data_IF_472806655381
#
_entry.id   IF_472806655381
#
_cell.length_a   1.000
_cell.length_b   1.000
_cell.length_c   1.000
_cell.angle_alpha   90.00
_cell.angle_beta   90.00
_cell.angle_gamma   90.00
#
_symmetry.space_group_name_H-M   'P 1'
#
loop_
_entity.id
_entity.type
_entity.pdbx_description
1 polymer ?
#
# COMPACT_ATOMS: atom_id res chain seq x y z
N UNK A 1 -13.69 -15.21 -72.83
CA UNK A 1 -12.56 -15.74 -72.33
C UNK A 1 -11.49 -15.22 -71.01
N UNK A 2 -11.76 -16.39 -70.00
CA UNK A 2 -10.71 -16.12 -68.89
C UNK A 2 -9.86 -16.67 -68.18
N UNK A 3 -8.60 -15.66 -68.37
CA UNK A 3 -7.75 -16.16 -68.08
C UNK A 3 -7.46 -16.15 -66.84
N UNK A 4 -7.34 -17.65 -66.53
CA UNK A 4 -7.03 -18.73 -64.56
C UNK A 4 -5.38 -18.13 -64.52
N UNK A 5 -4.96 -17.50 -63.32
CA UNK A 5 -3.59 -17.80 -62.53
C UNK A 5 -3.94 -17.99 -61.27
N UNK A 6 -4.16 -18.97 -60.32
CA UNK A 6 -3.23 -19.65 -59.30
C UNK A 6 -3.18 -19.14 -58.49
N UNK A 7 -3.73 -19.45 -57.59
CA UNK A 7 -3.85 -19.24 -55.18
C UNK A 7 -2.33 -19.94 -55.51
N UNK A 8 -1.86 -19.60 -54.44
CA UNK A 8 -0.30 -19.36 -53.88
C UNK A 8 -0.60 -19.38 -51.95
N UNK A 9 -1.37 -19.99 -51.29
CA UNK A 9 -1.30 -19.94 -49.86
C UNK A 9 -0.25 -19.25 -49.80
N UNK A 10 -0.51 -17.87 -48.89
CA UNK A 10 0.15 -17.60 -47.69
C UNK A 10 0.34 -18.28 -46.98
N UNK A 11 1.70 -19.04 -46.10
CA UNK A 11 1.65 -20.05 -44.87
C UNK A 11 1.57 -18.88 -43.68
N UNK A 12 0.86 -19.90 -42.44
CA UNK A 12 0.68 -18.99 -41.14
C UNK A 12 2.24 -18.98 -40.37
N UNK A 13 2.74 -18.18 -40.30
CA UNK A 13 4.04 -17.63 -39.92
C UNK A 13 3.96 -18.20 -37.76
N UNK A 14 4.67 -18.58 -37.80
CA UNK A 14 4.42 -19.83 -35.83
C UNK A 14 4.08 -18.34 -35.57
N UNK A 15 3.32 -18.86 -34.55
CA UNK A 15 3.28 -17.96 -32.97
C UNK A 15 4.41 -17.67 -32.48
N UNK A 16 4.42 -16.26 -31.97
CA UNK A 16 5.78 -15.90 -31.14
C UNK A 16 5.77 -16.48 -29.84
N UNK A 17 6.12 -17.37 -29.64
CA UNK A 17 6.53 -17.90 -28.19
C UNK A 17 6.45 -16.29 -27.26
N UNK A 18 5.85 -17.08 -25.74
CA UNK A 18 5.56 -15.92 -24.70
C UNK A 18 7.48 -15.77 -24.14
N UNK A 19 7.82 -14.73 -24.07
CA UNK A 19 8.95 -13.97 -23.42
C UNK A 19 8.91 -14.87 -22.29
N UNK A 20 10.51 -15.79 -22.01
CA UNK A 20 10.63 -15.92 -21.13
C UNK A 20 11.06 -15.50 -20.39
N UNK A 21 10.99 -14.26 -18.98
CA UNK A 21 12.04 -14.04 -17.99
C UNK A 21 12.61 -15.00 -17.73
N UNK A 22 14.17 -15.25 -17.91
CA UNK A 22 14.93 -15.84 -16.88
C UNK A 22 15.58 -15.12 -15.62
N UNK A 23 15.40 -15.10 -14.49
CA UNK A 23 15.71 -15.12 -13.51
C UNK A 23 14.82 -15.52 -12.07
N UNK A 24 14.48 -16.69 -11.79
CA UNK A 24 14.70 -17.17 -10.55
C UNK A 24 15.69 -17.97 -9.75
N UNK A 25 15.49 -17.76 -8.90
CA UNK A 25 16.79 -18.59 -7.72
C UNK A 25 18.09 -18.10 -7.61
N UNK A 26 18.02 -16.83 -6.86
CA UNK A 26 19.17 -16.83 -5.99
C UNK A 26 18.78 -16.59 -4.63
N UNK A 27 18.74 -17.16 -3.59
CA UNK A 27 18.16 -17.21 -2.57
C UNK A 27 18.71 -15.79 -1.74
N UNK A 28 18.16 -14.78 -1.68
CA UNK A 28 18.95 -13.98 -0.75
C UNK A 28 18.83 -14.20 0.95
N UNK A 29 19.59 -14.69 1.72
CA UNK A 29 19.46 -14.76 2.98
C UNK A 29 20.02 -12.95 3.46
N UNK A 30 18.85 -12.51 4.17
CA UNK A 30 18.35 -11.54 3.53
C UNK A 30 19.18 -10.75 5.00
N UNK A 31 20.31 -9.85 5.07
CA UNK A 31 20.69 -8.61 5.92
C UNK A 31 19.02 -8.26 6.58
N UNK A 32 19.06 -8.56 7.59
CA UNK A 32 18.25 -7.79 8.56
C UNK A 32 17.74 -6.55 8.12
N UNK A 33 16.80 -5.90 7.85
CA UNK A 33 16.18 -4.56 7.30
C UNK A 33 16.32 -3.62 8.56
N UNK A 34 17.35 -2.85 8.66
CA UNK A 34 17.82 -1.77 9.92
C UNK A 34 16.46 -1.61 10.46
N UNK A 35 15.41 -0.88 10.29
CA UNK A 35 14.00 -0.54 10.53
C UNK A 35 13.15 -1.30 11.07
N UNK A 36 13.13 -2.60 10.36
CA UNK A 36 12.14 -3.32 10.78
C UNK A 36 11.97 -4.05 11.93
N UNK A 37 11.08 -3.87 12.81
CA UNK A 37 10.22 -4.44 13.47
C UNK A 37 9.43 -5.90 13.48
N UNK A 38 8.43 -5.62 12.67
CA UNK A 38 7.73 -6.95 11.58
C UNK A 38 8.13 -6.44 10.43
N UNK A 39 8.45 -8.15 9.97
CA UNK A 39 8.54 -8.42 8.74
C UNK A 39 7.79 -8.40 8.11
N UNK A 40 7.21 -8.47 6.76
CA UNK A 40 6.15 -8.11 5.50
C UNK A 40 5.26 -9.48 6.12
N UNK A 41 4.07 -9.47 6.21
CA UNK A 41 3.24 -10.83 6.50
C UNK A 41 1.59 -10.20 6.16
N UNK A 42 1.17 -11.35 5.50
CA UNK A 42 0.10 -10.82 4.91
C UNK A 42 -1.51 -11.60 6.41
N UNK A 43 -1.99 -10.98 6.43
CA UNK A 43 -3.19 -10.91 7.40
C UNK A 43 -4.58 -10.49 6.65
N UNK A 44 -5.73 -11.01 7.36
CA UNK A 44 -6.99 -10.82 7.32
C UNK A 44 -7.64 -9.96 8.41
N UNK A 45 -8.42 -9.01 8.06
CA UNK A 45 -8.73 -8.49 9.28
C UNK A 45 -10.22 -7.76 9.36
N UNK A 46 -10.98 -8.31 10.33
CA UNK A 46 -12.01 -7.79 10.01
C UNK A 46 -12.61 -5.85 10.38
N UNK A 47 -13.35 -5.81 9.57
CA UNK A 47 -13.73 -4.31 9.71
C UNK A 47 -15.47 -4.63 10.36
N UNK A 48 -15.51 -3.42 10.99
CA UNK A 48 -16.33 -3.10 12.00
C UNK A 48 -17.71 -2.87 10.77
N UNK A 49 -18.67 -3.43 11.70
CA UNK A 49 -19.98 -3.12 10.42
C UNK A 49 -20.43 -1.14 10.41
N UNK A 50 -20.12 -0.79 11.34
CA UNK A 50 -20.80 0.91 11.51
C UNK A 50 -19.00 1.26 11.29
N UNK A 51 -18.92 2.38 10.82
CA UNK A 51 -17.82 3.91 10.36
C UNK A 51 -17.71 3.92 11.80
N UNK A 52 -16.15 4.07 12.11
CA UNK A 52 -15.79 5.11 13.09
C UNK A 52 -16.19 6.40 13.26
N UNK A 53 -16.49 7.38 13.92
CA UNK A 53 -16.50 8.83 13.71
C UNK A 53 -15.84 9.36 13.30
N UNK A 54 -14.75 9.14 13.35
CA UNK A 54 -13.86 10.10 12.81
C UNK A 54 -13.81 10.21 11.46
N UNK A 55 -14.58 9.09 10.81
CA UNK A 55 -14.43 8.87 9.03
C UNK A 55 -15.55 9.84 8.61
N UNK A 56 -16.70 10.08 9.74
CA UNK A 56 -17.83 10.44 9.32
C UNK A 56 -17.18 12.06 9.27
N UNK A 57 -16.50 12.37 9.89
CA UNK A 57 -16.43 14.19 10.15
C UNK A 57 -15.45 14.47 9.02
N UNK A 58 -14.99 13.57 8.52
CA UNK A 58 -14.10 13.54 7.48
C UNK A 58 -14.81 13.51 5.75
N UNK A 59 -15.60 13.42 5.78
CA UNK A 59 -16.71 13.32 4.52
C UNK A 59 -16.39 12.62 3.30
N UNK A 60 -15.58 11.99 3.68
CA UNK A 60 -15.42 10.88 2.79
C UNK A 60 -15.98 9.75 2.38
N UNK A 61 -16.49 9.62 1.28
CA UNK A 61 -17.54 8.42 1.07
C UNK A 61 -17.14 7.67 0.89
N UNK A 62 -17.60 6.36 1.87
CA UNK A 62 -17.09 5.21 1.68
C UNK A 62 -17.97 4.68 0.98
N UNK A 63 -18.18 3.84 -0.27
CA UNK A 63 -18.47 2.75 -1.00
C UNK A 63 -18.40 1.77 -0.62
N UNK A 64 -18.10 1.07 0.42
CA UNK A 64 -18.09 -0.79 0.42
C UNK A 64 -18.09 -0.86 1.89
N UNK A 65 -19.62 -2.01 1.83
CA UNK A 65 -19.88 -3.11 3.11
C UNK A 65 -18.85 -4.54 2.94
N UNK A 66 -17.90 -4.29 2.94
CA UNK A 66 -17.08 -5.20 2.38
C UNK A 66 -16.27 -5.68 4.38
N UNK A 67 -17.03 -7.16 4.98
CA UNK A 67 -16.51 -7.48 6.03
C UNK A 67 -14.70 -7.38 6.74
N UNK A 68 -14.32 -7.80 5.46
CA UNK A 68 -12.93 -8.25 5.66
C UNK A 68 -12.17 -7.23 4.82
N UNK A 69 -10.40 -7.24 4.97
CA UNK A 69 -9.49 -6.79 4.19
C UNK A 69 -8.71 -7.80 4.55
N UNK A 70 -7.87 -8.22 3.53
CA UNK A 70 -6.64 -8.80 3.35
C UNK A 70 -5.68 -7.80 3.18
N UNK A 71 -4.79 -8.05 3.26
CA UNK A 71 -3.50 -6.85 3.09
C UNK A 71 -1.66 -7.67 3.70
N UNK A 72 -1.02 -7.11 2.92
CA UNK A 72 0.11 -7.29 3.64
C UNK A 72 1.13 -5.55 4.29
N UNK A 73 0.72 -6.26 5.47
CA UNK A 73 1.50 -5.19 6.28
C UNK A 73 3.31 -5.46 7.15
N UNK A 74 3.54 -4.62 6.93
CA UNK A 74 4.99 -3.78 7.88
C UNK A 74 4.80 -3.67 9.33
N UNK A 75 6.10 -3.80 10.02
CA UNK A 75 5.97 -2.53 10.81
C UNK A 75 8.07 -2.11 11.30
N UNK A 76 7.87 -0.32 11.05
CA UNK A 76 9.48 -0.20 10.75
C UNK A 76 9.47 1.01 11.64
N UNK A 77 10.34 0.94 12.50
CA UNK A 77 11.08 2.02 13.22
C UNK A 77 11.30 3.25 12.02
N UNK A 78 10.95 4.69 12.33
CA UNK A 78 11.44 5.65 11.53
C UNK A 78 13.10 5.79 10.94
N UNK A 79 13.36 5.29 9.72
CA UNK A 79 15.19 5.66 9.50
C UNK A 79 15.14 7.47 9.54
N UNK A 80 16.50 7.50 10.42
CA UNK A 80 17.07 8.92 10.20
C UNK A 80 16.60 9.66 9.15
N UNK A 81 16.70 9.02 8.03
CA UNK A 81 16.78 10.03 6.38
C UNK A 81 15.16 10.46 6.22
N UNK A 82 13.84 9.73 6.85
CA UNK A 82 13.06 10.29 6.40
C UNK A 82 12.33 11.16 7.78
N UNK A 83 13.03 11.12 8.74
CA UNK A 83 12.45 11.74 9.85
C UNK A 83 12.18 13.88 9.53
N UNK A 84 12.87 14.37 8.60
CA UNK A 84 12.83 15.61 8.74
C UNK A 84 11.54 15.32 7.68
N UNK A 85 11.09 15.06 6.46
CA UNK A 85 10.21 14.70 6.01
C UNK A 85 8.64 14.64 6.91
N UNK A 86 8.82 13.58 7.41
CA UNK A 86 7.98 13.00 8.19
C UNK A 86 7.09 14.29 9.15
N UNK A 87 8.36 14.61 9.83
CA UNK A 87 7.56 15.96 10.75
C UNK A 87 7.20 17.39 9.79
N UNK A 88 6.87 17.36 8.30
CA UNK A 88 6.48 18.09 7.65
C UNK A 88 5.22 17.79 7.39
N UNK A 89 4.90 15.86 7.03
CA UNK A 89 3.86 15.43 6.55
C UNK A 89 2.68 15.94 8.00
N UNK A 90 3.49 15.25 9.21
CA UNK A 90 2.28 15.13 10.74
C UNK A 90 3.26 16.31 11.46
N UNK A 91 2.91 17.84 11.63
CA UNK A 91 3.54 18.42 12.20
C UNK A 91 3.47 18.18 13.85
N UNK A 92 2.74 17.69 14.57
CA UNK A 92 2.26 17.19 15.73
C UNK A 92 3.54 15.93 15.76
N UNK A 93 4.46 15.49 14.99
CA UNK A 93 5.34 14.61 15.12
C UNK A 93 6.63 15.07 15.57
N UNK A 94 7.42 16.58 15.06
CA UNK A 94 8.10 16.83 14.64
C UNK A 94 9.15 17.10 15.52
N UNK A 95 10.04 16.77 15.58
CA UNK A 95 10.94 16.68 16.97
C UNK A 95 10.93 15.14 17.57
N UNK A 96 10.14 14.46 17.12
CA UNK A 96 9.82 12.87 18.35
C UNK A 96 9.77 11.46 17.12
N UNK A 97 10.32 12.22 15.98
CA UNK A 97 10.07 11.32 15.01
C UNK A 97 11.01 9.91 15.07
N UNK A 98 12.18 9.89 16.28
CA UNK A 98 12.65 8.63 16.03
C UNK A 98 12.02 7.45 17.02
N UNK A 99 10.83 8.17 17.64
CA UNK A 99 9.52 7.20 18.18
C UNK A 99 8.67 6.89 17.35
N UNK A 100 8.62 6.97 16.07
CA UNK A 100 7.50 7.22 15.25
C UNK A 100 7.83 5.73 14.44
N UNK A 101 6.54 5.04 14.67
CA UNK A 101 6.57 3.29 13.70
C UNK A 101 5.44 3.70 12.31
N UNK A 102 6.34 3.17 11.67
CA UNK A 102 5.71 3.65 9.91
C UNK A 102 5.12 1.82 10.09
N UNK A 103 3.92 1.93 9.19
CA UNK A 103 3.11 0.41 8.81
C UNK A 103 2.97 0.61 7.66
N UNK A 104 3.71 0.62 6.33
CA UNK A 104 3.33 0.49 5.47
C UNK A 104 2.31 -1.00 4.64
N UNK A 105 1.46 -0.98 4.47
CA UNK A 105 0.20 -1.78 3.69
C UNK A 105 -0.03 -2.38 2.31
N UNK A 106 0.00 -3.22 1.52
CA UNK A 106 -0.18 -3.54 0.31
C UNK A 106 -1.56 -4.45 0.06
N UNK A 107 -2.26 -3.73 -0.23
CA UNK A 107 -3.49 -4.77 -0.62
C UNK A 107 -3.28 -5.18 -2.29
N UNK A 108 -3.31 -6.60 -2.15
CA UNK A 108 -3.35 -7.24 -3.67
C UNK A 108 -4.28 -6.93 -4.53
N UNK A 109 -4.01 -6.66 -5.61
CA UNK A 109 -4.93 -6.39 -6.78
C UNK A 109 -5.07 -7.46 -7.87
N UNK A 110 -6.48 -7.45 -8.50
CA UNK A 110 -6.67 -7.92 -9.60
C UNK A 110 -6.21 -7.40 -10.85
N UNK A 111 -6.19 -6.02 -11.22
CA UNK A 111 -5.70 -5.33 -12.30
C UNK A 111 -4.42 -4.73 -11.57
N UNK A 112 -3.55 -4.70 -12.57
CA UNK A 112 -2.45 -3.84 -12.66
C UNK A 112 -2.89 -2.73 -12.13
N UNK A 113 -2.13 -1.96 -11.57
CA UNK A 113 -2.53 -0.33 -11.09
C UNK A 113 -1.67 0.42 -11.74
N UNK A 114 -1.14 0.52 -12.75
CA UNK A 114 -0.30 1.17 -14.15
C UNK A 114 -1.63 1.32 -15.26
N UNK A 115 -2.53 0.27 -15.25
CA UNK A 115 -3.55 0.22 -15.76
C UNK A 115 -4.74 1.35 -16.17
N UNK A 116 -5.26 2.08 -17.11
CA UNK A 116 -6.36 3.12 -17.34
C UNK A 116 -7.96 2.92 -17.50
N UNK A 117 -7.80 1.68 -17.35
CA UNK A 117 -9.70 0.67 -17.76
C UNK A 117 -10.33 1.81 -16.34
N UNK A 118 -11.23 1.25 -16.62
CA UNK A 118 -12.28 2.04 -15.95
C UNK A 118 -12.85 0.95 -14.31
N UNK A 119 -12.37 -0.44 -14.80
CA UNK A 119 -12.45 -1.47 -14.18
C UNK A 119 -10.68 -1.37 -13.09
N UNK A 120 -10.27 -0.87 -13.21
CA UNK A 120 -8.74 -0.85 -12.47
C UNK A 120 -9.12 0.25 -11.46
N UNK A 121 -10.09 1.65 -12.26
CA UNK A 121 -10.09 2.93 -10.82
C UNK A 121 -11.32 2.35 -10.68
N UNK A 122 -11.97 1.51 -10.58
CA UNK A 122 -13.67 0.96 -9.44
C UNK A 122 -12.73 0.22 -8.24
N UNK A 123 -11.37 -0.92 -9.23
CA UNK A 123 -10.91 -1.50 -8.01
C UNK A 123 -10.43 -0.29 -7.18
N UNK A 124 -9.41 0.69 -7.32
CA UNK A 124 -8.35 1.37 -6.76
C UNK A 124 -9.77 2.21 -5.79
N UNK A 125 -10.97 2.61 -6.08
CA UNK A 125 -11.57 3.53 -5.09
C UNK A 125 -12.12 1.99 -3.87
N UNK A 126 -12.58 0.53 -4.56
CA UNK A 126 -12.49 -0.36 -3.54
C UNK A 126 -11.24 -0.75 -2.48
N UNK A 127 -10.29 -0.57 -2.85
CA UNK A 127 -9.10 -0.71 -2.19
C UNK A 127 -8.79 0.34 -0.96
N UNK A 128 -8.98 1.77 -1.69
CA UNK A 128 -9.13 3.01 -0.66
C UNK A 128 -10.27 3.01 0.07
N UNK A 129 -10.97 2.51 -0.18
CA UNK A 129 -11.94 2.24 1.04
C UNK A 129 -11.74 1.65 2.02
N UNK A 130 -11.33 0.17 1.54
CA UNK A 130 -11.10 -0.73 2.56
C UNK A 130 -10.10 -0.35 3.07
N UNK A 131 -9.29 0.45 3.02
CA UNK A 131 -8.17 0.90 3.60
C UNK A 131 -8.04 2.04 4.68
N UNK A 132 -9.61 2.59 3.70
CA UNK A 132 -9.66 4.06 4.99
C UNK A 132 -10.44 3.51 6.22
N UNK A 133 -11.50 2.36 6.13
CA UNK A 133 -12.07 1.50 7.08
C UNK A 133 -10.94 1.06 8.03
N UNK A 134 -9.99 0.16 7.83
CA UNK A 134 -9.03 -0.20 8.50
C UNK A 134 -8.21 0.65 9.24
N UNK A 135 -7.84 1.43 8.56
CA UNK A 135 -6.68 2.54 9.40
C UNK A 135 -7.73 3.25 10.47
N UNK A 136 -9.26 3.97 10.27
CA UNK A 136 -9.31 4.21 11.08
C UNK A 136 -9.49 3.30 12.26
N UNK A 137 -10.07 2.08 12.08
CA UNK A 137 -10.36 0.97 13.12
C UNK A 137 -8.45 1.20 13.83
N UNK A 138 -8.06 0.79 13.49
CA UNK A 138 -6.32 0.71 14.08
C UNK A 138 -6.08 2.22 14.76
N UNK A 139 -6.13 3.43 14.16
CA UNK A 139 -6.40 4.80 14.85
C UNK A 139 -7.07 5.07 15.95
N UNK A 140 -8.09 3.94 15.91
CA UNK A 140 -9.44 4.45 17.22
C UNK A 140 -8.68 3.82 18.01
N UNK A 141 -8.48 2.45 18.07
CA UNK A 141 -7.51 1.49 19.13
C UNK A 141 -6.48 1.75 19.29
N UNK A 142 -5.89 2.50 18.78
CA UNK A 142 -4.10 3.33 19.38
C UNK A 142 -4.71 4.48 19.88
N UNK A 143 -5.87 5.42 19.62
CA UNK A 143 -5.93 6.10 20.29
C UNK A 143 -5.99 6.25 21.48
N UNK A 144 -7.48 5.45 21.95
CA UNK A 144 -7.87 4.46 22.78
C UNK A 144 -6.95 4.51 24.02
N UNK A 145 -5.80 4.17 23.79
CA UNK A 145 -4.53 3.57 24.34
C UNK A 145 -3.60 4.80 25.04
N UNK A 146 -4.36 5.97 24.19
CA UNK A 146 -3.52 7.17 25.00
C UNK A 146 -2.20 7.37 23.87
N UNK A 147 -2.05 6.60 22.50
CA UNK A 147 -1.03 6.94 21.69
C UNK A 147 -1.71 7.31 20.46
N UNK A 148 -0.65 8.34 20.38
CA UNK A 148 -1.01 9.07 18.35
C UNK A 148 -1.21 8.03 17.52
N UNK A 149 -1.77 8.14 16.46
CA UNK A 149 -2.13 7.56 15.25
C UNK A 149 -2.44 8.09 13.93
N UNK A 150 -2.30 7.87 13.05
CA UNK A 150 -2.71 8.24 11.78
C UNK A 150 -2.25 7.90 10.57
N UNK A 151 -3.23 7.94 9.17
CA UNK A 151 -2.76 7.08 8.19
C UNK A 151 -2.48 8.47 7.39
N UNK A 152 -2.18 8.34 6.35
CA UNK A 152 -1.81 9.35 5.11
C UNK A 152 -3.28 8.89 3.82
N UNK A 153 -3.87 9.36 3.14
CA UNK A 153 -4.71 9.09 1.70
C UNK A 153 -4.03 8.87 1.01
N UNK A 154 -3.88 7.54 0.41
CA UNK A 154 -2.82 7.15 -0.51
C UNK A 154 -2.93 7.66 -1.54
N UNK A 155 -4.12 8.56 -1.99
CA UNK A 155 -4.02 9.41 -3.08
C UNK A 155 -3.57 10.52 -3.11
N UNK A 156 -3.77 11.68 -2.13
CA UNK A 156 -3.31 12.80 -1.75
C UNK A 156 -1.55 12.64 -1.04
N UNK A 157 -1.67 11.88 -0.39
CA UNK A 157 -0.24 11.39 0.31
C UNK A 157 -0.20 12.33 1.91
N UNK A 158 -1.50 13.06 1.72
CA UNK A 158 -2.19 14.23 3.20
C UNK A 158 -2.40 13.77 4.39
N UNK A 159 -1.90 13.21 5.68
CA UNK A 159 -2.46 13.36 6.78
C UNK A 159 -4.15 13.29 7.05
N UNK A 160 -4.82 12.11 7.50
CA UNK A 160 -6.16 11.81 7.45
C UNK A 160 -7.19 12.50 8.54
N UNK A 161 -6.63 11.78 9.65
CA UNK A 161 -6.69 12.49 10.91
C UNK A 161 -6.27 13.21 11.89
N UNK A 162 -5.28 14.08 11.89
CA UNK A 162 -4.78 15.15 12.31
C UNK A 162 -3.94 15.91 11.23
N UNK A 163 -4.07 17.44 11.77
CA UNK A 163 -3.56 17.87 10.65
C UNK A 163 -2.32 18.00 9.92
N UNK A 164 -2.77 18.56 8.58
CA UNK A 164 -2.09 18.26 7.51
C UNK A 164 -0.91 19.07 7.96
N UNK A 165 0.42 19.10 7.50
CA UNK A 165 1.69 19.80 7.50
C UNK A 165 1.64 20.34 5.57
N UNK A 166 2.93 20.73 5.55
CA UNK A 166 3.28 21.25 4.14
C UNK A 166 3.79 20.42 3.24
N UNK A 167 3.62 19.39 4.09
CA UNK A 167 4.54 18.21 2.89
C UNK A 167 3.63 17.14 2.58
N UNK A 168 3.65 16.21 1.58
CA UNK A 168 2.74 15.26 1.10
C UNK A 168 4.12 13.89 1.71
N UNK A 169 3.05 12.90 2.13
CA UNK A 169 3.97 11.15 2.14
C UNK A 169 3.88 10.40 0.97
N UNK A 170 4.57 10.60 -0.11
CA UNK A 170 5.03 9.45 -1.41
C UNK A 170 4.94 7.89 -1.18
N UNK A 171 3.64 7.22 -0.93
CA UNK A 171 3.99 5.66 -0.43
C UNK A 171 4.77 4.63 -1.44
N UNK A 172 4.90 5.41 -2.74
CA UNK A 172 6.19 4.63 -3.76
C UNK A 172 7.33 4.85 -2.74
N UNK A 173 7.83 5.98 -2.76
CA UNK A 173 9.44 6.43 -2.11
C UNK A 173 9.51 5.78 -0.63
N UNK A 174 8.50 5.84 0.44
CA UNK A 174 7.94 5.35 1.46
C UNK A 174 8.39 3.50 1.39
N UNK A 175 7.94 3.15 0.37
CA UNK A 175 8.32 1.68 0.39
C UNK A 175 9.52 0.87 -0.30
N UNK A 176 10.42 2.48 -1.22
CA UNK A 176 11.42 2.04 -1.34
C UNK A 176 12.35 2.20 0.05
N UNK A 177 12.38 3.27 0.97
CA UNK A 177 12.63 3.33 1.99
C UNK A 177 12.81 2.00 2.62
N UNK A 178 11.51 1.96 2.87
CA UNK A 178 11.33 0.99 4.47
C UNK A 178 11.68 -0.36 4.03
N UNK A 179 11.28 -0.61 2.34
CA UNK A 179 10.96 -2.05 1.94
C UNK A 179 12.19 -2.67 0.70
N UNK A 180 12.93 -1.62 0.32
CA UNK A 180 13.64 -2.26 -1.13
C UNK A 180 13.06 -2.29 -2.04
N UNK A 181 11.53 -2.31 -2.20
CA UNK A 181 11.05 -2.38 -3.17
C UNK A 181 11.34 -1.64 -4.62
N UNK A 182 11.77 -2.08 -5.58
CA UNK A 182 12.34 -1.01 -6.69
C UNK A 182 11.06 -0.59 -7.46
N UNK A 183 11.29 1.14 -7.51
CA UNK A 183 10.14 1.45 -7.82
C UNK A 183 10.65 2.00 -9.41
N UNK A 184 10.14 2.05 -10.41
CA UNK A 184 10.39 2.11 -11.74
C UNK A 184 9.10 3.42 -12.15
N UNK A 185 9.95 4.11 -13.50
CA UNK A 185 9.08 5.57 -13.95
C UNK A 185 8.85 4.12 -15.29
N UNK A 186 7.09 5.03 -15.28
CA UNK A 186 6.33 4.99 -16.22
C UNK A 186 5.83 6.23 -16.86
N UNK A 187 6.56 6.86 -17.43
CA UNK A 187 6.42 8.46 -18.42
C UNK A 187 6.74 9.31 -16.90
N UNK A 188 5.38 10.11 -16.58
CA UNK A 188 5.34 11.00 -15.48
C UNK A 188 4.79 10.27 -14.40
N UNK A 189 5.03 8.99 -14.00
CA UNK A 189 4.69 8.62 -12.56
C UNK A 189 6.29 7.65 -11.80
N UNK A 190 6.04 7.23 -10.86
CA UNK A 190 6.70 6.41 -10.46
C UNK A 190 5.87 5.26 -9.94
N UNK A 191 6.08 4.32 -10.10
CA UNK A 191 5.16 2.90 -10.18
C UNK A 191 6.35 1.69 -9.47
N UNK A 192 5.11 1.50 -8.07
CA UNK A 192 6.01 0.53 -7.16
C UNK A 192 6.09 -1.21 -7.77
N UNK A 193 7.20 -1.82 -7.61
CA UNK A 193 7.43 -3.08 -8.07
C UNK A 193 6.97 -4.29 -7.02
N UNK A 194 6.17 -5.03 -6.39
CA UNK A 194 5.81 -5.60 -5.27
C UNK A 194 6.51 -6.80 -5.25
N UNK A 195 7.70 -7.42 -4.62
CA UNK A 195 8.72 -8.88 -5.30
C UNK A 195 7.52 -9.84 -5.56
N UNK A 196 6.48 -10.01 -4.62
CA UNK A 196 5.56 -11.37 -5.05
C UNK A 196 4.18 -10.92 -5.86
N UNK A 197 4.07 -9.54 -6.26
CA UNK A 197 2.50 -9.24 -6.88
C UNK A 197 2.90 -8.17 -7.92
N UNK A 198 3.80 -8.03 -8.21
CA UNK A 198 4.52 -6.91 -9.42
C UNK A 198 3.47 -5.59 -9.03
N UNK A 199 3.19 -5.35 -10.07
CA UNK A 199 2.01 -4.03 -10.41
C UNK A 199 0.82 -4.03 -9.52
N UNK A 200 0.65 -4.76 -9.29
CA UNK A 200 -0.94 -5.76 -8.94
C UNK A 200 -0.80 -5.57 -7.13
N UNK A 201 -0.72 -4.07 -6.97
CA UNK A 201 -1.22 -3.88 -5.58
C UNK A 201 -1.54 -2.42 -5.51
N UNK A 202 -2.40 -2.04 -4.35
CA UNK A 202 -2.38 -0.95 -3.87
C UNK A 202 -1.47 -0.20 -2.59
N UNK A 203 -0.88 0.25 -2.72
CA UNK A 203 0.02 0.69 -1.43
C UNK A 203 -0.92 1.99 -0.68
N UNK A 204 -0.34 1.97 0.85
CA UNK A 204 -1.42 2.64 1.84
C UNK A 204 -0.16 2.67 2.83
N UNK A 205 -0.44 3.13 3.52
CA UNK A 205 0.76 3.53 4.97
C UNK A 205 0.06 4.31 5.86
N UNK A 206 -0.05 3.46 7.51
CA UNK A 206 -0.32 3.65 8.64
C UNK A 206 0.81 4.44 9.45
N UNK A 207 0.81 4.97 10.57
CA UNK A 207 1.52 5.90 11.57
C UNK A 207 1.32 5.61 12.80
N UNK A 208 1.98 5.89 13.89
CA UNK A 208 1.69 6.03 15.34
C UNK A 208 3.00 5.89 16.01
N UNK A 209 2.80 6.43 17.43
CA UNK A 209 4.06 6.90 18.20
C UNK A 209 3.59 5.85 18.93
N UNK A 210 3.10 5.00 19.10
CA UNK A 210 2.61 3.62 20.10
C UNK A 210 3.71 2.77 19.76
N UNK A 211 3.97 2.63 20.97
CA UNK A 211 5.17 0.82 20.99
C UNK A 211 4.84 -0.38 20.21
N UNK A 212 6.05 -0.70 19.83
CA UNK A 212 5.58 -2.05 18.99
C UNK A 212 4.65 -3.04 19.36
N UNK A 213 4.56 -3.18 21.01
CA UNK A 213 4.34 -4.19 21.22
C UNK A 213 2.58 -3.98 21.47
N UNK A 214 2.53 -2.75 21.60
CA UNK A 214 1.13 -2.16 21.35
C UNK A 214 0.08 -2.21 20.32
N UNK A 215 1.12 -1.73 19.14
CA UNK A 215 0.68 -2.12 17.54
C UNK A 215 0.33 -3.47 17.52
N UNK A 216 1.20 -3.87 17.61
CA UNK A 216 0.99 -5.84 17.50
C UNK A 216 -0.40 -6.37 18.18
N UNK A 217 -0.18 -6.02 19.54
CA UNK A 217 -1.68 -6.21 20.11
C UNK A 217 -2.80 -5.66 19.51
N UNK A 218 -2.54 -4.50 18.97
CA UNK A 218 -4.03 -3.61 18.02
C UNK A 218 -4.07 -4.66 16.86
N UNK A 219 -3.25 -5.01 16.20
CA UNK A 219 -3.26 -5.49 15.11
C UNK A 219 -3.97 -7.11 15.11
N UNK A 220 -3.49 -7.55 16.18
CA UNK A 220 -3.85 -9.10 16.53
C UNK A 220 -5.09 -9.23 17.04
N UNK A 221 -5.92 -8.11 17.56
CA UNK A 221 -7.15 -8.20 17.87
C UNK A 221 -8.00 -8.01 16.45
N UNK A 222 -7.95 -7.07 15.97
CA UNK A 222 -8.26 -6.98 14.79
C UNK A 222 -8.61 -8.00 13.76
N UNK A 223 -7.37 -9.06 13.85
CA UNK A 223 -7.53 -10.41 13.04
C UNK A 223 -7.97 -11.04 13.56
N UNK A 224 -8.44 -11.24 14.87
CA UNK A 224 -9.24 -12.21 15.64
C UNK A 224 -10.74 -11.98 15.50
N UNK A 225 -11.34 -11.09 15.97
CA UNK A 225 -12.59 -10.38 16.01
C UNK A 225 -13.01 -10.62 14.65
#
# INVERSE_FOLDING_TARGET
MPSTVAVAAAARGPAGAPHRDPAADKGSAGRRRASAVVDPVVATFRLPRRLPEALERLRVRIDTDEPRVVLQYSVHTCPRRMRREIGLVFPEVAGVESRLLIIPTFQKTQSSMVSYHPDTQAEKDAKLHLFYRWGAELVARLRARGHWADVTDPMSGMALFTACGPSLYPDVEGAEVLLRYTPFNLGNCFVLSHPHWGTHIYPATAFTLAPADVVAEALAAMARA
#
